data_IF_203907874580
#
_entry.id   IF_203907874580
#
_cell.length_a   1.000
_cell.length_b   1.000
_cell.length_c   1.000
_cell.angle_alpha   90.00
_cell.angle_beta   90.00
_cell.angle_gamma   90.00
#
_symmetry.space_group_name_H-M   'P 1'
#
loop_
_entity.id
_entity.type
_entity.pdbx_description
1 polymer ?
#
# COMPACT_ATOMS: atom_id res chain seq x y z
N UNK A 1 -28.61 20.58 7.28
CA UNK A 1 -27.21 20.07 7.90
C UNK A 1 -26.62 20.40 8.93
N UNK A 2 -26.09 21.85 8.47
CA UNK A 2 -25.66 22.61 9.58
C UNK A 2 -26.04 22.65 11.15
N UNK A 3 -27.49 23.02 11.38
CA UNK A 3 -28.19 22.85 12.32
C UNK A 3 -28.31 21.63 13.53
N UNK A 4 -28.63 20.46 12.83
CA UNK A 4 -28.31 19.28 13.48
C UNK A 4 -26.87 19.30 14.13
N UNK A 5 -25.95 19.53 13.33
CA UNK A 5 -24.80 18.52 13.78
C UNK A 5 -24.34 20.13 15.37
N UNK A 6 -24.71 21.57 14.74
CA UNK A 6 -25.03 22.58 16.11
C UNK A 6 -25.48 21.88 17.02
N UNK A 7 -26.70 21.70 17.09
CA UNK A 7 -27.59 20.87 18.07
C UNK A 7 -26.97 19.82 18.83
N UNK A 8 -26.34 19.60 18.37
CA UNK A 8 -25.25 17.88 19.10
C UNK A 8 -23.98 17.86 19.15
N UNK A 9 -23.27 19.71 19.16
CA UNK A 9 -21.81 19.69 18.97
C UNK A 9 -21.29 18.69 20.68
N UNK A 10 -21.91 18.88 21.71
CA UNK A 10 -21.28 17.75 22.69
C UNK A 10 -21.38 16.60 22.50
N UNK A 11 -22.44 15.88 22.17
CA UNK A 11 -22.22 14.40 21.84
C UNK A 11 -20.75 14.34 20.54
N UNK A 12 -21.13 14.91 19.74
CA UNK A 12 -20.06 15.06 18.68
C UNK A 12 -18.15 15.22 19.23
N UNK A 13 -18.04 16.32 19.83
CA UNK A 13 -16.82 16.58 20.82
C UNK A 13 -16.52 15.07 21.82
N UNK A 14 -17.72 14.89 22.49
CA UNK A 14 -17.27 12.92 23.36
C UNK A 14 -16.69 12.16 22.22
N UNK A 15 -17.28 11.92 21.16
CA UNK A 15 -17.08 10.79 20.17
C UNK A 15 -15.40 11.16 19.87
N UNK A 16 -15.34 12.23 19.15
CA UNK A 16 -14.35 12.92 19.03
C UNK A 16 -13.00 12.38 20.08
N UNK A 17 -13.43 12.49 21.39
CA UNK A 17 -12.42 12.66 22.32
C UNK A 17 -12.22 10.72 22.14
N UNK A 18 -13.22 10.49 22.42
CA UNK A 18 -13.27 8.72 22.41
C UNK A 18 -11.92 8.46 21.28
N UNK A 19 -12.57 8.34 20.12
CA UNK A 19 -11.52 8.18 18.85
C UNK A 19 -10.25 8.42 18.93
N UNK A 20 -9.98 9.95 19.52
CA UNK A 20 -8.59 10.23 19.56
C UNK A 20 -7.43 9.58 20.88
N UNK A 21 -8.43 9.37 21.99
CA UNK A 21 -7.73 8.63 23.07
C UNK A 21 -7.46 6.88 22.24
N UNK A 22 -8.53 6.35 21.68
CA UNK A 22 -8.04 4.99 20.78
C UNK A 22 -6.96 5.14 20.46
N UNK A 23 -6.67 6.11 19.36
CA UNK A 23 -5.49 6.41 18.12
C UNK A 23 -4.58 6.64 19.23
N UNK A 24 -3.95 7.66 20.43
CA UNK A 24 -2.85 7.43 21.16
C UNK A 24 -2.82 6.33 21.97
N UNK A 25 -3.76 5.62 22.47
CA UNK A 25 -3.58 4.49 22.98
C UNK A 25 -2.40 3.09 22.39
N UNK A 26 -3.07 3.38 20.79
CA UNK A 26 -2.18 2.60 20.10
C UNK A 26 -0.87 2.67 19.25
N UNK A 27 -1.07 4.20 19.63
CA UNK A 27 0.92 4.48 18.90
C UNK A 27 1.48 4.54 20.39
N UNK A 28 1.06 4.18 21.53
CA UNK A 28 1.81 4.12 22.79
C UNK A 28 2.20 2.61 23.05
N UNK A 29 1.71 1.51 22.52
CA UNK A 29 1.85 0.35 22.27
C UNK A 29 2.72 -0.34 21.56
N UNK A 30 4.07 0.13 21.67
CA UNK A 30 5.13 -0.79 20.70
C UNK A 30 5.68 -1.66 21.06
N UNK A 31 5.54 -2.12 22.25
CA UNK A 31 6.46 -3.63 22.82
C UNK A 31 5.49 -4.94 22.42
N UNK A 32 6.23 -5.81 21.97
CA UNK A 32 5.50 -7.16 21.68
C UNK A 32 4.32 -7.67 22.33
N UNK A 33 3.30 -7.89 21.75
CA UNK A 33 2.12 -8.22 22.10
C UNK A 33 1.36 -7.96 21.23
N UNK A 34 0.52 -7.98 19.24
CA UNK A 34 -0.35 -7.94 19.21
C UNK A 34 -1.32 -8.54 19.59
N UNK A 35 -1.96 -8.86 20.54
CA UNK A 35 -3.37 -9.01 20.85
C UNK A 35 -4.10 -7.86 20.47
N UNK A 36 -5.03 -8.48 19.46
CA UNK A 36 -6.46 -7.26 18.98
C UNK A 36 -6.76 -6.75 20.22
N UNK A 37 -6.76 -5.37 20.39
CA UNK A 37 -7.37 -4.51 21.19
C UNK A 37 -9.26 -4.01 20.95
N UNK A 38 -9.94 -4.60 21.78
CA UNK A 38 -11.12 -4.45 21.69
C UNK A 38 -11.62 -3.18 21.65
N UNK A 39 -11.19 -1.96 21.23
CA UNK A 39 -11.63 -1.13 20.79
C UNK A 39 -11.84 0.16 19.89
N UNK A 40 -13.53 -0.22 19.77
CA UNK A 40 -14.46 0.47 18.87
C UNK A 40 -16.02 0.35 19.56
N UNK A 41 -16.30 -0.87 20.75
CA UNK A 41 -17.57 -0.65 20.62
C UNK A 41 -17.86 0.50 21.31
N UNK A 42 -17.30 1.11 22.65
CA UNK A 42 -18.12 2.08 22.72
C UNK A 42 -17.98 3.68 21.82
N UNK A 43 -17.24 3.54 20.92
CA UNK A 43 -17.73 5.00 19.99
C UNK A 43 -18.12 4.72 18.92
N UNK A 44 -19.10 3.40 18.42
CA UNK A 44 -20.05 3.10 17.72
C UNK A 44 -20.76 3.04 18.84
N UNK A 45 -21.04 2.68 20.01
CA UNK A 45 -22.23 2.54 20.88
C UNK A 45 -22.73 4.32 21.29
N UNK A 46 -21.91 5.28 21.26
CA UNK A 46 -22.55 6.70 21.57
C UNK A 46 -22.36 7.52 19.77
N UNK A 47 -22.20 7.16 18.62
CA UNK A 47 -22.77 7.34 17.39
C UNK A 47 -24.05 6.83 17.31
N UNK A 48 -23.58 5.14 17.92
CA UNK A 48 -25.80 4.96 17.55
C UNK A 48 -26.53 5.86 18.31
N UNK A 49 -26.41 6.66 19.47
CA UNK A 49 -27.24 7.11 20.29
C UNK A 49 -27.27 8.36 19.85
N UNK A 50 -26.43 8.81 18.76
CA UNK A 50 -26.91 10.26 18.67
C UNK A 50 -28.73 10.22 18.13
N UNK A 51 -28.64 11.10 18.24
CA UNK A 51 -30.43 11.87 17.69
C UNK A 51 -30.56 11.73 16.09
N UNK A 52 -31.66 11.01 15.77
CA UNK A 52 -31.88 10.44 14.03
C UNK A 52 -30.71 10.08 13.88
N UNK A 53 -29.61 9.71 14.26
CA UNK A 53 -28.60 9.12 13.39
C UNK A 53 -28.67 8.48 11.80
N UNK A 54 -30.13 7.41 12.01
CA UNK A 54 -30.26 6.93 10.53
C UNK A 54 -30.32 7.99 9.27
N UNK A 55 -31.28 9.09 9.38
CA UNK A 55 -31.54 10.36 8.74
C UNK A 55 -30.39 10.85 8.55
N UNK A 56 -29.27 11.25 9.93
CA UNK A 56 -27.97 11.75 9.62
C UNK A 56 -26.96 11.46 9.46
N UNK A 57 -26.66 10.11 9.12
CA UNK A 57 -25.78 9.43 9.33
C UNK A 57 -23.75 10.25 9.35
N UNK A 58 -24.63 10.78 7.43
CA UNK A 58 -23.61 11.28 6.62
C UNK A 58 -23.24 12.95 7.49
N UNK A 59 -23.69 13.69 7.91
CA UNK A 59 -23.75 14.90 8.71
C UNK A 59 -22.96 14.29 9.66
N UNK A 60 -22.97 13.65 10.67
CA UNK A 60 -22.66 13.46 11.52
C UNK A 60 -21.13 12.56 11.94
N UNK A 61 -21.21 11.44 10.58
CA UNK A 61 -19.51 10.84 10.27
C UNK A 61 -18.77 12.08 9.69
N UNK A 62 -19.46 12.83 9.18
CA UNK A 62 -18.67 14.09 8.34
C UNK A 62 -17.93 14.89 9.57
N UNK A 63 -18.80 15.30 10.79
CA UNK A 63 -18.23 16.38 11.49
C UNK A 63 -17.10 15.62 12.52
N UNK A 64 -17.63 14.02 12.56
CA UNK A 64 -16.79 13.75 13.73
C UNK A 64 -15.34 12.96 12.95
N UNK A 65 -15.79 12.23 12.07
CA UNK A 65 -14.46 11.66 11.55
C UNK A 65 -13.49 13.16 10.69
N UNK A 66 -13.92 13.85 9.41
CA UNK A 66 -13.48 14.68 8.63
C UNK A 66 -12.26 16.10 9.40
N UNK A 67 -12.68 16.67 10.67
CA UNK A 67 -11.47 17.25 11.19
C UNK A 67 -10.21 16.32 11.84
N UNK A 68 -10.72 15.59 12.57
CA UNK A 68 -9.15 15.04 13.19
C UNK A 68 -8.68 13.65 12.20
N UNK A 69 -8.98 13.73 11.29
CA UNK A 69 -8.52 13.13 10.07
C UNK A 69 -7.85 13.68 9.45
N UNK A 70 -8.33 14.88 8.98
CA UNK A 70 -7.40 15.71 8.44
C UNK A 70 -6.36 16.60 8.70
N UNK A 71 -6.14 16.28 10.52
CA UNK A 71 -5.24 17.16 11.20
C UNK A 71 -4.58 16.34 11.93
N UNK A 72 -4.58 14.83 11.28
CA UNK A 72 -4.15 13.64 11.26
C UNK A 72 -4.09 12.91 13.36
N UNK A 73 -5.13 13.73 14.27
CA UNK A 73 -5.35 13.48 15.39
C UNK A 73 -6.10 11.77 15.65
N UNK A 74 -6.32 11.23 13.88
CA UNK A 74 -7.02 10.05 14.01
C UNK A 74 -6.25 9.36 12.90
N UNK A 75 -5.52 8.11 13.40
CA UNK A 75 -4.86 7.11 12.10
C UNK A 75 -6.05 6.52 11.17
N UNK A 76 -6.10 5.91 9.97
CA UNK A 76 -6.51 5.30 8.81
C UNK A 76 -7.60 4.25 9.63
N UNK A 77 -6.35 3.24 10.39
CA UNK A 77 -6.63 2.25 10.64
C UNK A 77 -7.70 2.06 11.70
N UNK A 78 -7.79 2.94 12.99
CA UNK A 78 -8.60 3.34 13.72
C UNK A 78 -9.80 3.70 13.31
N UNK A 79 -10.19 4.60 12.32
CA UNK A 79 -10.91 5.22 11.28
C UNK A 79 -11.74 3.64 10.83
N UNK A 80 -11.21 3.27 10.17
CA UNK A 80 -11.91 1.79 9.44
C UNK A 80 -12.40 0.69 10.73
N UNK A 81 -11.25 0.58 11.92
CA UNK A 81 -12.35 -0.11 12.60
C UNK A 81 -13.63 0.76 13.27
N UNK A 82 -13.56 1.51 13.46
CA UNK A 82 -14.64 2.33 13.84
C UNK A 82 -15.83 2.07 13.05
N UNK A 83 -15.77 2.39 11.84
CA UNK A 83 -16.25 2.00 10.66
C UNK A 83 -16.81 0.82 10.60
N UNK A 84 -15.73 -0.75 10.61
CA UNK A 84 -16.23 -2.26 10.76
C UNK A 84 -17.57 -2.63 11.66
N UNK A 85 -17.07 -1.68 12.75
CA UNK A 85 -18.37 -1.55 13.90
C UNK A 85 -19.07 -1.37 13.80
N UNK A 86 -19.41 -0.66 12.62
CA UNK A 86 -21.14 0.29 12.39
C UNK A 86 -22.31 -1.02 11.86
N UNK A 87 -23.31 -1.29 12.52
CA UNK A 87 -24.04 -2.24 11.81
C UNK A 87 -24.89 -2.06 11.09
N UNK A 88 -24.94 -0.50 10.47
CA UNK A 88 -25.25 -0.60 9.10
C UNK A 88 -24.69 0.08 8.25
N UNK A 89 -25.03 -0.90 7.10
CA UNK A 89 -23.68 -0.79 5.53
C UNK A 89 -24.05 0.72 5.03
N UNK A 90 -25.16 1.19 5.31
CA UNK A 90 -24.91 3.04 4.57
C UNK A 90 -23.88 3.49 5.17
N UNK A 91 -24.06 3.80 6.46
CA UNK A 91 -23.36 4.67 7.55
C UNK A 91 -21.55 3.92 7.05
N UNK A 92 -21.32 2.63 6.61
CA UNK A 92 -20.33 2.18 6.52
C UNK A 92 -19.71 2.94 4.80
N UNK A 93 -20.93 3.16 4.30
CA UNK A 93 -20.63 3.59 2.62
C UNK A 93 -20.28 5.05 3.02
N UNK A 94 -21.34 6.09 3.43
CA UNK A 94 -21.22 6.98 4.17
C UNK A 94 -19.50 7.42 4.96
N UNK A 95 -18.99 6.61 5.93
CA UNK A 95 -17.79 6.93 6.03
C UNK A 95 -16.67 6.87 5.16
N UNK A 96 -16.76 5.76 4.19
CA UNK A 96 -15.95 5.52 2.80
C UNK A 96 -15.61 6.86 2.38
N UNK A 97 -16.75 7.38 1.69
CA UNK A 97 -17.12 8.73 1.28
C UNK A 97 -16.72 9.81 2.16
N UNK A 98 -16.66 9.74 3.02
CA UNK A 98 -16.15 11.13 3.46
C UNK A 98 -14.52 10.68 3.84
N UNK A 99 -14.29 10.10 4.29
CA UNK A 99 -12.59 9.48 4.67
C UNK A 99 -11.58 9.89 2.79
N UNK A 100 -12.20 9.29 1.41
CA UNK A 100 -12.01 9.09 0.22
C UNK A 100 -11.45 10.93 0.13
N UNK A 101 -12.79 11.65 0.28
CA UNK A 101 -13.06 13.35 0.35
C UNK A 101 -11.89 13.81 1.02
N UNK A 102 -11.62 13.28 2.01
CA UNK A 102 -10.57 14.43 2.71
C UNK A 102 -9.15 13.62 2.40
N UNK A 103 -9.05 12.30 1.90
CA UNK A 103 -7.87 11.87 1.01
C UNK A 103 -7.21 12.65 -0.23
N UNK A 104 -8.88 12.88 -0.96
CA UNK A 104 -8.31 13.97 -2.59
C UNK A 104 -8.02 15.06 -2.41
N UNK A 105 -8.57 15.48 -0.85
CA UNK A 105 -8.33 17.16 -0.30
C UNK A 105 -7.18 17.10 0.07
N UNK A 106 -6.29 16.34 0.54
CA UNK A 106 -4.86 16.26 1.53
C UNK A 106 -3.80 16.52 0.33
N UNK A 107 -2.87 17.79 -0.02
CA UNK A 107 -2.11 17.32 -0.92
C UNK A 107 -0.64 17.15 -0.57
N UNK A 108 0.00 16.58 0.85
CA UNK A 108 0.75 15.42 1.06
C UNK A 108 0.62 14.07 0.38
N UNK A 109 1.73 13.61 0.59
CA UNK A 109 1.87 12.34 0.20
C UNK A 109 1.64 11.23 1.24
N UNK A 110 2.01 11.62 2.48
CA UNK A 110 2.14 10.76 3.95
C UNK A 110 1.03 10.25 4.10
N UNK A 111 0.01 10.67 4.25
CA UNK A 111 -1.70 10.27 4.45
C UNK A 111 -1.98 8.93 3.42
N UNK A 112 -1.86 9.25 1.68
CA UNK A 112 -2.12 8.71 0.80
C UNK A 112 -0.90 7.38 1.15
N UNK A 113 -0.11 7.27 2.22
CA UNK A 113 0.63 6.02 2.49
C UNK A 113 -0.12 4.90 2.89
N UNK A 114 -1.64 5.05 2.92
CA UNK A 114 -2.44 4.48 4.08
C UNK A 114 -3.48 3.91 2.84
N UNK A 115 -3.53 4.33 1.48
CA UNK A 115 -4.61 4.25 0.55
C UNK A 115 -4.80 2.56 0.36
N UNK A 116 -4.29 1.65 0.96
CA UNK A 116 -4.48 0.42 0.39
C UNK A 116 -6.04 0.16 1.79
N UNK A 117 -5.63 0.58 2.82
CA UNK A 117 -6.69 0.02 3.84
C UNK A 117 -8.11 0.25 3.44
N UNK A 118 -7.93 1.31 3.04
CA UNK A 118 -9.47 1.68 1.92
C UNK A 118 -10.21 0.36 1.30
N UNK A 119 -9.11 0.41 0.36
CA UNK A 119 -9.40 -0.46 -0.73
C UNK A 119 -10.23 -2.04 -0.38
N UNK A 120 -9.35 -2.60 0.63
CA UNK A 120 -9.30 -3.45 1.38
C UNK A 120 -10.93 -3.79 1.84
N UNK A 121 -11.14 -2.54 2.95
CA UNK A 121 -12.46 -2.32 3.06
C UNK A 121 -13.86 -2.20 2.76
N UNK A 122 -13.49 -1.35 1.34
CA UNK A 122 -14.10 -1.41 0.18
C UNK A 122 -14.70 -2.80 -0.42
N UNK A 123 -13.32 -3.45 -0.83
CA UNK A 123 -13.49 -4.99 -1.04
C UNK A 123 -14.06 -6.00 -0.32
N UNK A 124 -14.14 -5.47 1.08
CA UNK A 124 -14.97 -6.44 2.07
C UNK A 124 -16.55 -6.02 2.31
N UNK A 125 -16.74 -4.91 1.98
CA UNK A 125 -18.04 -4.35 2.36
C UNK A 125 -19.01 -4.85 0.71
N UNK A 126 -17.70 -5.00 -0.52
CA UNK A 126 -18.50 -5.36 -1.63
C UNK A 126 -19.03 -7.04 -1.39
N UNK A 127 -18.09 -7.86 -1.12
CA UNK A 127 -18.56 -8.88 -0.68
C UNK A 127 -19.39 -9.24 0.37
N UNK A 128 -20.03 -8.47 1.22
CA UNK A 128 -20.92 -8.16 2.37
C UNK A 128 -22.32 -8.28 1.61
N UNK A 129 -22.22 -7.34 0.71
CA UNK A 129 -23.06 -6.35 0.01
C UNK A 129 -23.81 -7.05 -1.20
N UNK A 130 -23.47 -8.71 -1.60
CA UNK A 130 -23.58 -8.79 -2.89
C UNK A 130 -24.97 -8.93 -2.84
N UNK A 131 -26.16 -9.39 -2.04
CA UNK A 131 -27.48 -9.40 -2.54
C UNK A 131 -28.22 -8.00 -1.56
N UNK A 132 -27.65 -6.80 -1.18
CA UNK A 132 -28.29 -5.63 -1.01
C UNK A 132 -28.09 -4.30 -1.88
N UNK A 133 -29.59 -4.04 -2.00
CA UNK A 133 -29.37 -2.81 -2.94
C UNK A 133 -28.21 -1.53 -2.98
N UNK A 134 -27.74 -1.93 -1.45
CA UNK A 134 -26.45 -0.95 -1.60
C UNK A 134 -25.25 -1.32 -2.49
N UNK A 135 -25.17 -2.82 -2.85
CA UNK A 135 -24.54 -2.83 -4.16
C UNK A 135 -23.67 -2.35 -5.37
N UNK A 136 -24.96 -1.65 -5.94
CA UNK A 136 -24.30 -0.86 -7.24
C UNK A 136 -23.58 0.50 -6.09
N UNK A 137 -23.37 0.91 -5.28
CA UNK A 137 -22.94 1.65 -4.41
C UNK A 137 -21.31 1.80 -4.49
N UNK A 138 -21.86 0.30 -3.82
CA UNK A 138 -20.26 0.11 -3.41
C UNK A 138 -19.36 -0.62 -5.11
N UNK A 139 -20.07 -1.16 -5.49
CA UNK A 139 -19.25 -0.94 -6.68
C UNK A 139 -18.94 0.24 -7.82
N UNK A 140 -19.50 1.33 -7.53
CA UNK A 140 -19.50 2.32 -8.19
C UNK A 140 -18.18 2.47 -7.49
N UNK A 141 -18.35 2.94 -5.89
CA UNK A 141 -16.80 2.76 -5.61
C UNK A 141 -15.55 2.39 -5.67
N UNK A 142 -15.85 1.14 -6.06
CA UNK A 142 -15.00 0.01 -6.24
C UNK A 142 -14.20 0.44 -7.74
N UNK A 143 -15.23 0.63 -8.31
CA UNK A 143 -14.39 0.98 -10.42
C UNK A 143 -14.04 1.95 -10.08
N UNK A 144 -14.83 3.62 -9.42
CA UNK A 144 -14.27 4.72 -10.08
C UNK A 144 -12.98 5.17 -8.65
N UNK A 145 -13.18 4.66 -7.79
CA UNK A 145 -11.90 5.27 -6.65
C UNK A 145 -10.77 4.43 -7.22
N UNK A 146 -10.54 3.14 -7.41
CA UNK A 146 -9.56 2.62 -7.27
C UNK A 146 -9.43 1.88 -8.92
N UNK A 147 -7.68 1.91 -9.31
CA UNK A 147 -7.42 1.34 -10.28
C UNK A 147 -7.39 -0.18 -10.70
N UNK A 148 -7.49 -0.76 -12.12
CA UNK A 148 -7.18 -1.76 -12.60
C UNK A 148 -6.32 -2.66 -11.24
N UNK A 149 -5.27 -2.24 -11.39
CA UNK A 149 -3.83 -2.62 -10.65
C UNK A 149 -4.05 -2.67 -9.22
N UNK A 150 -5.14 -1.57 -8.42
CA UNK A 150 -4.86 -1.85 -7.11
C UNK A 150 -6.36 -2.65 -7.28
N UNK A 151 -7.45 -2.91 -7.83
CA UNK A 151 -8.23 -3.93 -7.71
C UNK A 151 -7.52 -5.27 -8.00
N UNK A 152 -6.61 -5.88 -8.60
CA UNK A 152 -5.91 -7.08 -8.95
C UNK A 152 -4.99 -7.06 -7.41
N UNK A 153 -4.05 -6.32 -6.94
CA UNK A 153 -3.89 -5.98 -5.74
C UNK A 153 -4.63 -6.81 -4.73
N UNK A 154 -5.63 -6.00 -4.31
CA UNK A 154 -6.71 -6.48 -3.03
C UNK A 154 -7.40 -7.71 -3.43
N UNK A 155 -7.38 -8.08 -4.99
CA UNK A 155 -8.00 -9.53 -4.83
C UNK A 155 -6.93 -10.64 -5.05
N UNK A 156 -5.95 -10.18 -4.72
CA UNK A 156 -4.49 -11.10 -4.76
C UNK A 156 -4.20 -11.50 -6.02
N UNK A 157 -4.31 -10.88 -7.04
CA UNK A 157 -3.80 -11.21 -8.46
C UNK A 157 -2.75 -10.98 -8.73
N UNK A 158 -1.87 -11.42 -9.25
CA UNK A 158 -0.55 -10.84 -10.19
C UNK A 158 -0.67 -9.43 -10.93
N UNK A 159 0.81 -8.65 -10.06
CA UNK A 159 0.53 -6.94 -10.49
C UNK A 159 2.03 -7.10 -11.38
N UNK A 160 2.02 -6.22 -11.87
CA UNK A 160 3.65 -5.55 -12.72
C UNK A 160 4.08 -4.36 -12.16
N UNK A 161 5.20 -4.44 -11.82
CA UNK A 161 5.96 -3.04 -11.48
C UNK A 161 7.07 -2.61 -12.63
N UNK A 162 6.52 -1.60 -12.88
CA UNK A 162 6.59 -0.16 -13.82
C UNK A 162 7.56 1.02 -13.37
N UNK A 163 8.99 1.41 -14.05
CA UNK A 163 9.36 2.51 -13.14
C UNK A 163 8.53 3.66 -13.79
N UNK A 164 8.86 4.75 -13.21
CA UNK A 164 7.87 5.85 -13.51
C UNK A 164 8.98 6.69 -13.99
N UNK A 165 10.29 6.62 -14.48
CA UNK A 165 11.45 6.94 -15.41
C UNK A 165 11.14 7.39 -16.47
N UNK A 166 11.73 8.56 -16.99
CA UNK A 166 10.82 9.39 -18.37
C UNK A 166 10.82 8.78 -19.52
N UNK A 167 9.67 7.91 -19.49
CA UNK A 167 9.57 7.50 -20.60
C UNK A 167 8.96 8.29 -21.64
N UNK A 168 9.16 8.41 -22.56
CA UNK A 168 8.23 9.42 -23.36
C UNK A 168 7.34 8.98 -23.96
N UNK A 169 6.91 7.08 -24.04
CA UNK A 169 5.94 6.59 -24.48
C UNK A 169 5.79 5.28 -23.67
N UNK A 170 4.94 4.59 -23.76
CA UNK A 170 4.36 3.34 -22.74
C UNK A 170 5.66 2.20 -22.95
N UNK A 171 6.06 1.74 -24.16
CA UNK A 171 6.93 0.94 -24.65
C UNK A 171 8.74 1.25 -24.03
N UNK A 172 8.66 2.05 -23.32
CA UNK A 172 10.24 2.72 -22.84
C UNK A 172 9.78 2.13 -21.36
N UNK A 173 8.92 2.15 -20.71
CA UNK A 173 8.91 2.01 -19.46
C UNK A 173 9.77 0.12 -18.91
N UNK A 174 10.63 0.14 -18.12
CA UNK A 174 11.08 -0.55 -17.47
C UNK A 174 10.64 -1.66 -16.68
N UNK A 175 10.16 -2.75 -16.68
CA UNK A 175 9.43 -3.77 -15.84
C UNK A 175 10.56 -4.60 -14.47
N UNK A 176 10.46 -4.29 -13.78
CA UNK A 176 10.88 -5.67 -12.44
C UNK A 176 10.58 -6.72 -12.74
N UNK A 177 11.51 -7.76 -13.09
CA UNK A 177 11.33 -9.03 -13.95
C UNK A 177 12.45 -9.56 -11.94
N UNK A 178 11.80 -10.97 -11.85
CA UNK A 178 12.60 -11.98 -11.07
C UNK A 178 13.94 -12.29 -11.80
N UNK A 179 15.39 -12.53 -10.98
CA UNK A 179 16.14 -13.00 -11.41
C UNK A 179 15.32 -14.52 -11.90
N UNK A 180 17.09 -14.80 -12.89
CA UNK A 180 16.78 -16.31 -13.66
C UNK A 180 17.75 -16.98 -13.32
N UNK A 181 17.85 -18.03 -13.29
CA UNK A 181 19.16 -18.71 -12.80
C UNK A 181 20.61 -18.86 -13.97
N UNK A 182 20.41 -18.24 -14.84
CA UNK A 182 21.10 -18.04 -15.96
C UNK A 182 21.36 -16.54 -15.89
N UNK A 183 21.05 -15.57 -15.36
CA UNK A 183 21.22 -13.91 -14.98
C UNK A 183 22.34 -13.88 -14.52
N UNK A 184 23.16 -15.00 -14.17
CA UNK A 184 23.64 -15.13 -13.13
C UNK A 184 25.55 -15.06 -13.70
N UNK A 185 26.16 -13.92 -13.38
CA UNK A 185 27.68 -14.44 -13.12
C UNK A 185 27.95 -15.53 -12.15
N UNK A 186 29.26 -16.10 -12.38
CA UNK A 186 29.86 -16.59 -11.28
C UNK A 186 29.63 -16.79 -9.79
N UNK A 187 29.42 -15.29 -9.70
CA UNK A 187 29.00 -14.68 -8.16
C UNK A 187 27.74 -14.93 -7.66
N UNK A 188 27.97 -15.84 -7.25
CA UNK A 188 26.63 -16.21 -6.09
C UNK A 188 26.22 -15.19 -5.40
N UNK A 189 26.32 -13.78 -5.29
CA UNK A 189 25.90 -12.95 -4.54
C UNK A 189 24.66 -12.32 -5.89
N UNK A 190 25.37 -12.12 -6.42
CA UNK A 190 24.53 -11.23 -8.03
C UNK A 190 23.84 -12.05 -8.27
N UNK A 191 23.47 -13.65 -8.22
CA UNK A 191 22.44 -14.76 -9.03
C UNK A 191 21.20 -13.94 -8.47
N UNK A 192 21.11 -13.38 -6.83
CA UNK A 192 19.30 -13.41 -6.20
C UNK A 192 19.47 -11.77 -6.33
N UNK A 193 20.15 -10.63 -7.21
CA UNK A 193 19.96 -9.25 -7.43
C UNK A 193 18.73 -9.36 -8.43
N UNK A 194 17.71 -8.26 -7.58
CA UNK A 194 16.42 -7.88 -8.83
C UNK A 194 16.86 -7.05 -9.92
N UNK A 195 16.27 -7.43 -10.97
CA UNK A 195 16.46 -6.41 -11.99
C UNK A 195 15.47 -5.84 -13.08
N UNK A 196 15.43 -4.48 -13.63
CA UNK A 196 15.01 -3.98 -14.35
C UNK A 196 15.00 -4.31 -15.96
N UNK A 197 14.40 -4.85 -16.60
CA UNK A 197 14.05 -4.70 -18.22
C UNK A 197 13.42 -3.62 -18.91
N UNK A 198 14.28 -2.92 -19.70
CA UNK A 198 13.74 -2.21 -20.84
C UNK A 198 12.91 -2.79 -21.79
N UNK A 199 12.92 -3.96 -22.14
CA UNK A 199 12.10 -4.81 -23.10
C UNK A 199 11.88 -6.20 -22.37
N UNK A 200 11.30 -6.80 -22.74
CA UNK A 200 11.24 -8.13 -22.72
C UNK A 200 12.44 -8.88 -23.06
N UNK A 201 12.82 -9.68 -22.11
CA UNK A 201 13.99 -10.28 -22.22
C UNK A 201 13.85 -11.61 -23.44
N UNK A 202 14.68 -11.86 -24.25
CA UNK A 202 14.69 -12.97 -24.92
C UNK A 202 14.99 -14.04 -24.20
N UNK A 203 14.07 -15.23 -24.36
CA UNK A 203 14.80 -16.69 -24.00
C UNK A 203 15.84 -17.31 -24.38
N UNK A 204 17.09 -17.22 -23.70
CA UNK A 204 18.42 -17.59 -24.37
C UNK A 204 18.20 -18.81 -24.15
N UNK A 205 18.38 -19.76 -24.85
CA UNK A 205 18.86 -21.25 -24.87
C UNK A 205 17.83 -21.91 -24.37
N UNK A 206 16.76 -21.77 -24.37
CA UNK A 206 15.86 -22.57 -23.71
C UNK A 206 15.20 -22.76 -22.50
N UNK A 207 15.77 -21.79 -21.93
CA UNK A 207 15.31 -21.37 -20.79
C UNK A 207 13.75 -20.67 -20.61
N UNK A 208 12.99 -21.24 -18.95
CA UNK A 208 11.90 -20.07 -18.73
C UNK A 208 11.91 -18.62 -18.73
N UNK A 209 11.29 -17.72 -19.29
CA UNK A 209 11.04 -16.30 -19.44
C UNK A 209 11.45 -15.79 -17.66
N UNK A 210 11.78 -14.88 -17.83
CA UNK A 210 11.96 -14.48 -16.24
C UNK A 210 10.55 -13.56 -16.15
N UNK A 211 9.91 -13.74 -14.98
CA UNK A 211 8.52 -13.64 -14.82
C UNK A 211 8.71 -11.84 -14.08
N UNK A 212 7.56 -10.83 -15.16
CA UNK A 212 7.76 -9.42 -14.13
C UNK A 212 6.35 -9.83 -13.53
N UNK A 213 5.76 -10.71 -12.96
CA UNK A 213 4.38 -10.90 -12.66
C UNK A 213 4.58 -11.11 -11.13
N UNK A 214 4.38 -10.17 -9.70
CA UNK A 214 4.60 -9.65 -8.81
C UNK A 214 3.06 -10.05 -7.75
N UNK A 215 3.33 -10.94 -6.40
CA UNK A 215 2.31 -10.81 -5.81
C UNK A 215 2.22 -10.12 -4.67
N UNK A 216 1.11 -9.31 -4.18
CA UNK A 216 1.27 -8.43 -2.89
C UNK A 216 0.36 -8.99 -1.63
N UNK A 217 1.36 -10.03 -0.61
CA UNK A 217 0.96 -10.66 0.50
C UNK A 217 0.51 -9.85 1.25
N UNK A 218 -0.52 -9.31 2.03
CA UNK A 218 -0.91 -8.42 3.29
C UNK A 218 -0.31 -9.50 4.95
N UNK A 219 0.24 -8.34 5.43
CA UNK A 219 1.26 -8.82 6.43
C UNK A 219 0.05 -8.36 8.05
N UNK A 220 -0.81 -7.42 8.04
CA UNK A 220 -1.17 -6.99 8.98
C UNK A 220 -2.48 -6.46 8.94
N UNK A 221 -3.41 -6.48 9.93
CA UNK A 221 -4.91 -6.55 9.75
C UNK A 221 -5.23 -5.04 8.77
N UNK A 222 -4.21 -4.23 9.51
CA UNK A 222 -4.43 -2.65 8.72
C UNK A 222 -4.07 -2.55 6.99
N UNK A 223 -3.31 -3.45 6.12
CA UNK A 223 -3.03 -3.48 5.21
C UNK A 223 -2.26 -2.42 4.90
N UNK A 224 -1.34 -2.36 5.82
CA UNK A 224 -0.22 -1.27 5.37
C UNK A 224 1.24 -1.39 5.27
N UNK A 225 1.56 -2.80 5.27
CA UNK A 225 2.38 -3.78 5.73
C UNK A 225 2.46 -5.14 4.50
N UNK A 226 3.31 -5.11 3.55
CA UNK A 226 3.10 -6.58 2.34
C UNK A 226 4.54 -7.33 2.26
N UNK A 227 4.09 -8.50 1.78
CA UNK A 227 5.42 -9.50 1.54
C UNK A 227 5.38 -9.02 -0.06
N UNK A 228 6.23 -9.18 -0.82
CA UNK A 228 6.17 -9.10 -2.41
C UNK A 228 6.85 -10.24 -2.55
N UNK A 229 6.29 -10.82 -3.66
CA UNK A 229 6.32 -12.74 -3.58
C UNK A 229 6.48 -12.58 -5.39
N UNK A 230 7.35 -13.48 -5.41
CA UNK A 230 7.29 -13.61 -7.02
C UNK A 230 6.41 -14.21 -7.32
N UNK A 231 5.28 -14.34 -8.48
CA UNK A 231 4.32 -15.19 -8.63
C UNK A 231 4.54 -16.37 -9.31
N UNK A 232 5.93 -17.20 -10.16
CA UNK A 232 6.09 -17.91 -10.72
C UNK A 232 6.69 -18.72 -9.83
N UNK A 233 6.98 -18.27 -8.62
CA UNK A 233 7.65 -19.25 -7.70
C UNK A 233 7.58 -18.37 -6.30
N UNK A 234 6.46 -18.90 -5.53
CA UNK A 234 5.64 -18.36 -3.92
C UNK A 234 6.58 -18.78 -3.29
N UNK A 235 7.75 -19.42 -3.12
CA UNK A 235 8.56 -19.36 -2.09
C UNK A 235 9.69 -18.15 -2.29
N UNK A 236 10.16 -17.37 -3.28
CA UNK A 236 10.49 -16.64 -3.57
C UNK A 236 9.91 -14.91 -3.04
N UNK A 237 10.81 -14.32 -2.15
CA UNK A 237 10.56 -12.88 -1.48
C UNK A 237 10.99 -12.24 -1.95
N UNK A 238 10.81 -10.56 -1.98
CA UNK A 238 11.65 -9.20 -2.36
C UNK A 238 12.08 -9.09 -1.13
N UNK A 239 13.38 -9.05 -1.18
CA UNK A 239 13.58 -8.47 0.76
C UNK A 239 15.29 -7.28 0.12
N UNK A 240 15.20 -6.82 1.17
CA UNK A 240 16.11 -5.66 1.44
C UNK A 240 17.34 -6.57 1.93
N UNK A 241 18.17 -6.94 0.83
CA UNK A 241 19.74 -7.42 1.72
C UNK A 241 20.37 -6.47 2.19
N UNK A 242 21.26 -7.78 3.22
CA UNK A 242 22.04 -7.17 4.37
C UNK A 242 23.29 -6.96 3.35
N UNK A 243 23.54 -7.59 2.60
CA UNK A 243 24.60 -8.19 1.50
C UNK A 243 25.55 -6.46 0.93
N UNK A 244 26.47 -6.09 1.20
CA UNK A 244 27.09 -5.09 0.21
C UNK A 244 27.37 -5.60 -1.17
N UNK A 245 26.54 -5.77 -1.90
CA UNK A 245 26.92 -6.04 -3.27
C UNK A 245 27.63 -4.62 -3.91
N UNK A 246 28.56 -4.71 -4.54
CA UNK A 246 28.61 -3.83 -5.69
C UNK A 246 28.16 -2.76 -5.37
N UNK A 247 28.88 -1.65 -5.06
CA UNK A 247 29.12 -0.47 -4.94
C UNK A 247 28.49 0.04 -6.12
N UNK A 248 27.05 0.27 -6.70
CA UNK A 248 26.20 0.99 -7.49
C UNK A 248 26.93 2.37 -7.50
N UNK A 249 27.29 3.15 -8.48
CA UNK A 249 28.45 4.34 -8.28
C UNK A 249 27.38 5.73 -7.27
N UNK A 250 26.61 5.20 -6.94
CA UNK A 250 25.44 6.06 -6.18
C UNK A 250 25.05 5.85 -4.49
N UNK A 251 26.03 4.64 -4.29
CA UNK A 251 26.46 4.18 -2.60
C UNK A 251 24.60 3.94 -2.31
N UNK A 252 24.16 3.00 -2.94
CA UNK A 252 22.56 2.25 -2.74
C UNK A 252 23.08 0.99 -2.56
N UNK A 253 22.39 0.37 -1.16
CA UNK A 253 22.57 -1.38 -1.33
C UNK A 253 21.80 -1.93 -1.51
N UNK A 254 22.29 -3.07 -2.84
CA UNK A 254 20.97 -3.43 -3.42
C UNK A 254 20.19 -4.52 -2.83
N UNK A 255 19.05 -4.87 -3.48
CA UNK A 255 17.62 -5.70 -2.88
C UNK A 255 17.90 -7.60 -3.46
N UNK A 256 17.32 -7.50 -3.07
CA UNK A 256 17.86 -9.76 -2.72
C UNK A 256 16.72 -9.87 -3.57
N UNK A 257 16.21 -11.42 -4.43
CA UNK A 257 15.28 -12.39 -4.03
C UNK A 257 16.00 -13.51 -3.11
N UNK A 258 15.23 -13.75 -2.23
CA UNK A 258 15.52 -14.76 -1.16
C UNK A 258 14.21 -15.88 -0.99
N UNK A 259 14.81 -17.14 -1.37
CA UNK A 259 14.00 -18.15 -1.26
C UNK A 259 13.39 -18.42 -0.08
N UNK A 260 12.53 -18.93 1.10
CA UNK A 260 12.05 -18.89 2.26
C UNK A 260 11.04 -19.75 2.23
N UNK A 261 11.57 -20.67 3.63
CA UNK A 261 10.56 -21.78 3.87
C UNK A 261 9.58 -21.38 4.69
N UNK A 262 8.27 -20.99 3.86
CA UNK A 262 7.29 -20.35 4.59
C UNK A 262 7.42 -18.88 4.69
N UNK A 263 6.18 -18.30 5.45
CA UNK A 263 5.90 -17.14 5.48
C UNK A 263 7.06 -15.98 6.09
N UNK A 264 8.09 -15.13 5.62
CA UNK A 264 8.93 -14.71 6.77
C UNK A 264 8.60 -14.06 7.56
N UNK A 265 9.10 -13.43 8.52
CA UNK A 265 8.92 -12.74 10.08
C UNK A 265 9.97 -11.72 10.20
N UNK A 266 11.03 -11.54 9.32
CA UNK A 266 12.06 -10.36 9.30
C UNK A 266 11.70 -9.23 8.68
N UNK A 267 12.25 -8.25 9.36
CA UNK A 267 11.72 -6.70 8.87
C UNK A 267 12.39 -6.65 7.77
N UNK A 268 12.93 -6.81 6.52
CA UNK A 268 13.59 -7.19 5.52
C UNK A 268 13.08 -7.64 4.51
N UNK A 269 11.82 -8.37 4.82
CA UNK A 269 10.90 -8.77 4.17
C UNK A 269 9.48 -7.73 4.01
N UNK A 270 9.38 -7.13 4.48
CA UNK A 270 8.25 -6.50 5.00
C UNK A 270 8.15 -5.14 4.54
N UNK A 271 7.40 -4.73 3.20
CA UNK A 271 7.05 -3.56 2.46
C UNK A 271 5.89 -2.88 2.67
N UNK A 272 6.17 -1.63 2.78
CA UNK A 272 4.91 -0.28 2.60
C UNK A 272 5.01 0.07 1.48
N UNK A 273 3.36 0.10 1.35
CA UNK A 273 3.19 0.50 -0.18
C UNK A 273 2.82 2.30 0.15
N UNK A 274 3.62 2.92 -0.52
CA UNK A 274 3.46 4.58 -0.46
C UNK A 274 2.55 5.22 -1.50
N UNK A 275 1.85 5.98 -1.31
CA UNK A 275 0.88 5.78 -2.54
C UNK A 275 2.17 8.01 -3.13
N UNK A 276 2.41 8.11 -4.22
CA UNK A 276 2.63 9.12 -4.38
C UNK A 276 2.20 10.07 -5.32
N UNK A 277 0.87 10.48 -4.92
CA UNK A 277 0.05 11.48 -5.85
C UNK A 277 -0.45 11.63 -7.43
N UNK A 278 -0.57 10.43 -7.97
CA UNK A 278 -1.24 9.62 -8.84
C UNK A 278 -1.37 8.44 -8.23
N UNK A 279 -2.43 8.26 -8.58
CA UNK A 279 -3.82 6.40 -8.61
C UNK A 279 -3.00 5.19 -8.93
N UNK A 280 -2.53 5.23 -9.43
CA UNK A 280 -1.15 3.80 -9.57
C UNK A 280 -0.03 3.83 -9.15
N UNK A 281 0.53 5.14 -8.83
CA UNK A 281 1.99 5.35 -8.55
C UNK A 281 2.49 5.74 -7.18
N UNK A 282 3.24 4.05 -7.15
CA UNK A 282 3.37 4.24 -5.55
C UNK A 282 4.91 4.12 -4.95
N UNK A 283 5.05 4.15 -3.83
CA UNK A 283 6.63 4.01 -3.61
C UNK A 283 6.60 2.75 -2.80
N UNK A 284 7.93 1.79 -2.88
CA UNK A 284 7.97 0.92 -2.07
C UNK A 284 9.07 1.10 -0.98
N UNK A 285 8.61 1.05 0.60
CA UNK A 285 9.73 1.55 1.19
C UNK A 285 9.60 0.16 2.28
N UNK A 286 10.85 0.00 2.35
CA UNK A 286 11.02 -1.23 3.24
C UNK A 286 11.59 -0.71 5.16
N UNK A 287 10.86 -0.99 5.73
CA UNK A 287 10.56 -0.54 7.59
C UNK A 287 11.98 -1.26 7.90
N UNK A 288 12.12 -2.11 7.91
CA UNK A 288 13.59 -2.63 8.17
C UNK A 288 14.85 -1.73 8.37
N UNK A 289 14.55 -1.58 6.96
CA UNK A 289 16.06 -0.77 6.41
C UNK A 289 15.66 0.45 6.48
N UNK A 290 14.50 0.99 6.72
CA UNK A 290 14.41 2.26 6.24
C UNK A 290 14.13 3.12 5.31
N UNK A 291 13.99 2.63 4.03
CA UNK A 291 14.82 2.68 2.84
C UNK A 291 13.68 2.42 1.81
N UNK A 292 13.65 3.00 0.44
CA UNK A 292 13.00 3.37 -0.81
C UNK A 292 13.74 2.11 -1.75
N UNK A 293 12.62 1.16 -2.33
CA UNK A 293 13.19 0.66 -3.54
C UNK A 293 13.45 1.70 -4.77
N UNK A 294 14.76 1.49 -5.07
CA UNK A 294 14.56 2.84 -6.31
C UNK A 294 15.61 2.03 -7.19
N UNK A 295 15.42 2.55 -8.50
CA UNK A 295 16.86 2.14 -9.61
C UNK A 295 18.06 2.74 -9.22
N UNK A 296 18.86 2.15 -9.18
CA UNK A 296 20.57 2.27 -8.62
C UNK A 296 21.05 3.12 -9.90
N UNK A 297 21.31 2.21 -10.71
CA UNK A 297 21.75 2.37 -11.91
C UNK A 297 21.05 2.39 -12.98
N UNK A 298 20.92 3.30 -14.15
CA UNK A 298 19.94 3.14 -15.34
C UNK A 298 21.06 2.50 -16.22
N UNK A 299 21.08 1.71 -17.22
CA UNK A 299 21.70 1.15 -18.29
C UNK A 299 23.43 0.68 -17.93
N UNK A 300 23.74 -0.10 -17.44
CA UNK A 300 24.33 -0.97 -17.52
C UNK A 300 24.27 -2.03 -18.59
N UNK A 301 24.99 -1.83 -19.22
CA UNK A 301 24.89 -3.26 -20.63
C UNK A 301 25.43 -4.69 -20.16
N UNK A 302 24.65 -5.28 -19.99
CA UNK A 302 24.80 -7.19 -19.11
C UNK A 302 24.42 -7.70 -20.12
N UNK A 303 25.56 -8.81 -21.39
CA UNK A 303 25.24 -9.17 -22.36
C UNK A 303 25.05 -9.08 -23.16
N UNK A 304 24.87 -7.58 -23.59
CA UNK A 304 24.37 -6.64 -25.05
C UNK A 304 23.00 -6.65 -24.96
N UNK A 305 22.38 -6.29 -23.56
CA UNK A 305 21.04 -6.19 -23.26
C UNK A 305 20.91 -4.79 -21.75
N UNK A 306 20.31 -3.89 -22.26
CA UNK A 306 20.59 -2.76 -20.89
C UNK A 306 19.79 -3.24 -20.00
N UNK A 307 20.05 -3.31 -19.18
CA UNK A 307 19.56 -3.34 -17.66
C UNK A 307 19.61 -2.47 -16.30
N UNK A 308 18.52 -2.27 -15.38
CA UNK A 308 18.73 -1.21 -14.42
C UNK A 308 19.14 -2.23 -12.88
N UNK A 309 19.88 -1.97 -12.53
CA UNK A 309 20.03 -2.90 -11.20
C UNK A 309 19.37 -1.87 -10.00
N UNK A 310 18.76 -2.88 -9.28
CA UNK A 310 18.03 -2.46 -7.79
C UNK A 310 18.33 -1.81 -6.69
N UNK A 311 18.15 -1.00 -5.88
CA UNK A 311 18.69 -0.80 -4.62
C UNK A 311 17.62 -0.01 -3.51
N UNK A 312 18.68 0.14 -2.23
CA UNK A 312 17.90 0.39 -0.97
C UNK A 312 18.44 2.10 -0.91
N UNK A 313 17.17 3.06 -1.71
CA UNK A 313 18.02 4.77 -0.96
C UNK A 313 17.34 5.03 0.68
N UNK A 314 18.09 4.90 1.74
CA UNK A 314 17.86 5.95 2.92
C UNK A 314 17.44 7.03 3.15
N UNK A 315 18.05 8.03 2.29
CA UNK A 315 17.61 9.43 2.55
C UNK A 315 16.66 9.69 1.55
N UNK A 316 15.70 10.42 1.90
CA UNK A 316 14.39 10.88 1.17
C UNK A 316 15.15 11.96 0.31
N UNK A 317 16.08 12.80 0.91
CA UNK A 317 16.44 14.42 0.31
C UNK A 317 16.95 13.67 -0.79
N UNK A 318 17.86 12.43 -0.76
CA UNK A 318 18.58 12.12 -2.03
C UNK A 318 17.76 11.92 -3.38
N UNK A 319 16.47 11.24 -3.12
CA UNK A 319 15.17 10.81 -3.95
C UNK A 319 15.52 12.11 -5.02
N UNK A 320 16.05 13.67 -4.50
CA UNK A 320 15.93 14.18 -5.37
C UNK A 320 17.05 13.98 -6.59
N UNK A 321 17.59 12.99 -6.26
CA UNK A 321 18.47 12.72 -7.94
C UNK A 321 18.78 11.47 -8.98
N UNK A 322 17.83 10.19 -8.32
CA UNK A 322 17.54 9.23 -9.00
C UNK A 322 16.26 9.48 -10.28
N UNK A 323 16.60 8.64 -10.80
CA UNK A 323 15.97 8.82 -12.16
C UNK A 323 14.23 8.29 -12.14
N UNK A 324 14.48 7.15 -11.57
CA UNK A 324 12.99 6.24 -10.95
C UNK A 324 12.61 6.45 -9.43
N UNK A 325 11.54 6.91 -8.57
CA UNK A 325 11.54 7.12 -7.15
C UNK A 325 10.11 6.15 -6.98
N UNK A 326 9.50 6.15 -8.15
CA UNK A 326 8.03 5.75 -8.05
C UNK A 326 8.19 4.41 -9.31
N UNK A 327 7.15 3.59 -8.66
CA UNK A 327 6.48 2.19 -9.24
C UNK A 327 5.26 2.31 -9.72
N UNK A 328 5.06 2.38 -11.16
CA UNK A 328 3.43 2.05 -11.19
C UNK A 328 3.56 0.46 -11.49
N UNK A 329 2.04 0.72 -10.45
CA UNK A 329 1.57 -0.32 -10.91
C UNK A 329 0.40 -0.71 -11.64
N UNK A 330 1.02 -2.16 -12.78
CA UNK A 330 -0.11 -2.38 -13.85
C UNK A 330 -0.78 -3.69 -13.25
N UNK A 331 -1.84 -3.62 -13.97
CA UNK A 331 -2.73 -4.84 -14.18
C UNK A 331 -1.81 -6.41 -14.73
N UNK A 332 -2.11 -7.60 -15.13
CA UNK A 332 -2.03 -8.28 -16.02
C UNK A 332 -3.21 -8.52 -16.59
#
# INVERSE_FOLDING_TARGET
MAAIVASNEKQIRAIQKLLAAVTAAATSSSTSSRRSAPLPRAVVDHFLQLPSVRAHSAAYLDAILRTGYKQRSFALRDLLAFLRGLPNPDHQLNGCWILREVDVSMPSSEHRAHSMALAFFVNELRQKLQTSPLKIRVDQFWHEWFTEAMRALVLGHSVRLETTATAATADERELLYAPTDKLSRDDPQLKKAVVAYRTQPEPQGGTALPTAEWKFVPLNADKSSFHIVNAADPTEYLCAASIPMVTASLGVSAVALEPREGTPTDAQSEWEIRSRGARDVVELFNRGCAAYLVVADADEDYDGQQRSVFGLLQNRASLNNVVARGWRLAAY
#
